data_IF_021053847417
#
_entry.id   IF_021053847417
#
_cell.length_a   1.000
_cell.length_b   1.000
_cell.length_c   1.000
_cell.angle_alpha   90.00
_cell.angle_beta   90.00
_cell.angle_gamma   90.00
#
_symmetry.space_group_name_H-M   'P 1'
#
loop_
_entity.id
_entity.type
_entity.pdbx_description
1 polymer ?
#
# COMPACT_ATOMS: atom_id res chain seq x y z
N UNK A 1 18.39 5.20 23.46
CA UNK A 1 17.61 6.50 23.00
C UNK A 1 16.26 6.36 22.96
N UNK A 2 15.02 6.69 23.73
CA UNK A 2 13.76 6.26 23.86
C UNK A 2 13.45 6.38 22.06
N UNK A 3 12.88 5.43 21.31
CA UNK A 3 12.84 5.27 20.19
C UNK A 3 11.80 6.48 19.63
N UNK A 4 12.59 7.44 19.00
CA UNK A 4 11.26 8.58 18.17
C UNK A 4 10.16 8.04 17.09
N UNK A 5 10.11 7.11 17.03
CA UNK A 5 9.11 6.31 16.55
C UNK A 5 7.63 6.06 16.94
N UNK A 6 7.02 7.27 16.49
CA UNK A 6 4.96 7.07 16.92
C UNK A 6 4.84 6.05 15.98
N UNK A 7 3.95 5.73 17.05
CA UNK A 7 3.08 4.21 16.79
C UNK A 7 1.71 5.05 16.40
N UNK A 8 0.92 3.99 15.22
CA UNK A 8 -0.15 4.49 15.02
C UNK A 8 -1.07 3.23 15.02
N UNK A 9 -1.90 2.81 16.15
CA UNK A 9 -3.34 1.55 15.89
C UNK A 9 -4.12 2.22 15.16
N UNK A 10 -4.60 0.88 14.37
CA UNK A 10 -5.64 1.49 13.46
C UNK A 10 -6.55 -0.29 13.43
N UNK A 11 -7.73 0.30 13.63
CA UNK A 11 -8.57 -0.34 13.50
C UNK A 11 -9.52 -0.84 11.93
N UNK A 12 -9.03 -1.92 11.91
CA UNK A 12 -9.72 -2.18 9.92
C UNK A 12 -10.84 -2.68 9.62
N UNK A 13 -11.63 -2.37 9.02
CA UNK A 13 -12.66 -3.25 8.42
C UNK A 13 -11.99 -4.86 8.09
N UNK A 14 -13.02 -5.90 8.30
CA UNK A 14 -13.15 -6.77 7.79
C UNK A 14 -12.19 -7.31 6.06
N UNK A 15 -12.90 -6.84 5.34
CA UNK A 15 -12.69 -6.67 4.24
C UNK A 15 -10.98 -5.75 3.60
N UNK A 16 -10.83 -4.47 4.25
CA UNK A 16 -9.73 -3.97 4.13
C UNK A 16 -8.48 -4.88 4.57
N UNK A 17 -8.79 -5.58 5.39
CA UNK A 17 -7.84 -6.39 6.14
C UNK A 17 -7.16 -7.76 5.67
N UNK A 18 -8.38 -7.97 4.91
CA UNK A 18 -8.23 -9.37 3.78
C UNK A 18 -7.49 -8.59 2.57
N UNK A 19 -7.91 -7.79 2.18
CA UNK A 19 -7.34 -6.75 0.89
C UNK A 19 -5.66 -7.00 1.39
N UNK A 20 -4.95 -6.07 2.51
CA UNK A 20 -4.38 -5.71 3.08
C UNK A 20 -3.40 -7.19 2.94
N UNK A 21 -3.85 -7.97 3.52
CA UNK A 21 -3.17 -9.10 3.76
C UNK A 21 -2.54 -10.16 2.20
N UNK A 22 -3.65 -9.73 1.20
CA UNK A 22 -3.42 -10.51 -0.35
C UNK A 22 -2.25 -9.32 -0.84
N UNK A 23 -2.18 -7.90 -0.66
CA UNK A 23 -1.28 -7.23 -1.35
C UNK A 23 0.60 -7.42 -0.95
N UNK A 24 -0.05 -7.94 0.69
CA UNK A 24 1.14 -7.73 1.32
C UNK A 24 2.16 -9.19 0.89
N UNK A 25 1.27 -10.13 1.09
CA UNK A 25 1.56 -11.88 -0.02
C UNK A 25 2.45 -11.12 -0.99
N UNK A 26 1.89 -11.02 -1.98
CA UNK A 26 1.98 -10.76 -3.29
C UNK A 26 3.19 -9.48 -3.38
N UNK A 27 3.54 -8.89 -2.52
CA UNK A 27 4.73 -7.89 -2.05
C UNK A 27 5.91 -8.45 -1.57
N UNK A 28 5.52 -9.78 -0.77
CA UNK A 28 6.47 -10.41 -0.13
C UNK A 28 7.13 -9.55 0.97
N UNK A 29 5.76 -9.54 1.96
CA UNK A 29 6.50 -8.24 2.64
C UNK A 29 5.54 -7.92 4.29
N UNK A 30 5.78 -7.98 5.34
CA UNK A 30 4.94 -7.69 6.23
C UNK A 30 3.50 -6.83 6.47
N UNK A 31 2.72 -7.46 7.10
CA UNK A 31 1.08 -6.09 6.69
C UNK A 31 1.37 -4.66 7.15
N UNK A 32 2.27 -4.54 8.16
CA UNK A 32 2.87 -3.67 9.02
C UNK A 32 3.36 -2.67 7.92
N UNK A 33 4.28 -3.51 7.53
CA UNK A 33 5.12 -2.38 6.20
C UNK A 33 4.45 -2.69 5.39
N UNK A 34 3.91 -3.14 4.52
CA UNK A 34 2.47 -2.32 3.62
C UNK A 34 1.96 -1.45 3.53
N UNK A 35 1.15 -1.48 5.05
CA UNK A 35 0.39 -0.43 5.41
C UNK A 35 1.19 0.91 5.66
N UNK A 36 2.41 1.00 5.93
CA UNK A 36 2.93 2.30 6.20
C UNK A 36 3.25 2.50 4.68
N UNK A 37 3.47 1.65 3.93
CA UNK A 37 4.12 2.14 2.48
C UNK A 37 3.13 2.36 1.65
N UNK A 38 1.64 1.89 1.92
CA UNK A 38 0.76 2.48 1.33
C UNK A 38 0.15 4.22 2.03
N UNK A 39 0.43 4.08 3.06
CA UNK A 39 0.17 5.34 3.51
C UNK A 39 1.31 6.73 3.27
N UNK A 40 2.26 6.19 2.68
CA UNK A 40 3.51 7.13 2.17
C UNK A 40 2.84 7.70 0.79
N UNK A 41 2.38 6.75 0.40
CA UNK A 41 2.13 6.58 -1.24
C UNK A 41 0.59 7.59 -0.85
N UNK A 42 -0.32 7.70 0.21
CA UNK A 42 -1.64 8.14 0.44
C UNK A 42 -0.84 9.84 0.15
N UNK A 43 -0.46 9.70 0.94
CA UNK A 43 0.39 11.62 1.75
C UNK A 43 1.21 12.07 -0.09
N UNK A 44 1.32 11.07 -0.69
CA UNK A 44 2.54 11.66 -1.87
C UNK A 44 1.43 12.00 -2.59
N UNK A 45 0.22 11.20 -3.20
CA UNK A 45 -0.96 11.81 -4.07
C UNK A 45 -1.89 12.58 -3.52
N UNK A 46 -2.03 13.32 -1.85
CA UNK A 46 -2.19 14.35 -1.46
C UNK A 46 -1.50 15.63 -1.56
N UNK A 47 -0.47 15.68 -1.76
CA UNK A 47 0.87 16.41 -2.35
C UNK A 47 0.76 16.66 -3.80
N UNK A 48 0.20 15.94 -4.63
CA UNK A 48 0.68 15.66 -5.87
C UNK A 48 1.94 15.69 -6.52
N UNK A 49 3.32 15.17 -5.38
CA UNK A 49 4.12 15.03 -5.73
C UNK A 49 4.65 13.57 -5.43
N UNK A 50 4.95 12.84 -6.77
CA UNK A 50 5.09 11.33 -6.76
C UNK A 50 6.45 11.15 -6.68
N UNK A 51 7.18 10.04 -5.73
CA UNK A 51 8.42 10.33 -5.51
C UNK A 51 9.34 9.66 -6.77
N UNK A 52 10.23 9.69 -7.10
CA UNK A 52 10.85 9.08 -8.27
C UNK A 52 10.99 8.10 -8.37
N UNK A 53 10.93 6.91 -6.57
CA UNK A 53 10.97 5.39 -6.33
C UNK A 53 9.92 5.13 -7.09
N UNK A 54 8.83 5.73 -6.23
CA UNK A 54 7.09 5.62 -6.80
C UNK A 54 7.44 5.48 -8.24
N UNK A 55 7.53 5.93 -8.81
CA UNK A 55 7.64 6.44 -10.55
C UNK A 55 8.09 4.95 -10.85
N UNK A 56 9.44 5.21 -10.11
CA UNK A 56 10.09 3.72 -11.56
C UNK A 56 9.88 2.35 -10.94
N UNK A 57 9.16 2.15 -9.39
CA UNK A 57 8.53 1.45 -9.08
C UNK A 57 7.07 0.80 -10.29
N UNK A 58 6.11 1.74 -10.51
CA UNK A 58 4.85 1.72 -11.09
C UNK A 58 5.81 1.02 -12.73
N UNK A 59 6.04 1.89 -13.24
CA UNK A 59 6.98 1.43 -14.19
C UNK A 59 7.38 -0.04 -14.47
N UNK A 60 8.08 -0.74 -13.14
CA UNK A 60 8.37 -2.06 -12.94
C UNK A 60 7.24 -3.37 -13.27
N UNK A 61 6.69 -2.42 -12.13
CA UNK A 61 4.71 -3.58 -12.04
C UNK A 61 3.94 -3.90 -13.09
N UNK A 62 4.03 -2.44 -13.94
CA UNK A 62 2.88 -2.77 -15.32
C UNK A 62 3.66 -3.61 -16.09
N UNK A 63 4.79 -3.73 -16.28
CA UNK A 63 5.83 -4.91 -17.20
C UNK A 63 5.63 -6.16 -17.04
N UNK A 64 5.04 -6.56 -16.18
CA UNK A 64 5.09 -7.81 -15.38
C UNK A 64 3.65 -8.36 -14.87
N UNK A 65 2.66 -7.47 -14.92
CA UNK A 65 1.33 -7.41 -15.38
C UNK A 65 0.81 -8.17 -13.25
N UNK A 66 1.40 -7.23 -12.34
CA UNK A 66 1.40 -7.95 -11.09
C UNK A 66 0.50 -7.11 -10.30
N UNK A 67 -0.22 -6.39 -10.83
CA UNK A 67 -1.03 -5.67 -10.70
C UNK A 67 -2.46 -5.90 -10.45
N UNK A 68 -3.53 -5.71 -9.31
CA UNK A 68 -4.51 -6.14 -9.64
C UNK A 68 -5.64 -5.10 -10.18
N UNK A 69 -6.39 -5.36 -11.04
CA UNK A 69 -6.96 -4.38 -11.68
C UNK A 69 -7.84 -3.63 -10.80
N UNK A 70 -7.67 -1.94 -10.72
CA UNK A 70 -8.10 -1.45 -9.51
C UNK A 70 -9.96 -1.63 -9.43
N UNK A 71 -10.59 -1.80 -10.58
CA UNK A 71 -12.00 -2.05 -10.40
C UNK A 71 -12.28 -3.23 -9.73
N UNK A 72 -11.47 -4.69 -9.84
CA UNK A 72 -11.19 -5.75 -9.40
C UNK A 72 -11.46 -5.63 -7.66
N UNK A 73 -10.80 -4.43 -7.23
CA UNK A 73 -10.43 -4.59 -6.13
C UNK A 73 -11.89 -3.24 -5.12
N UNK A 74 -11.96 -2.17 -5.97
CA UNK A 74 -12.67 -1.56 -5.12
C UNK A 74 -14.51 -1.94 -5.65
N UNK A 75 -15.04 -3.43 -6.34
CA UNK A 75 -15.86 -3.85 -5.88
C UNK A 75 -15.94 -4.98 -4.89
N UNK A 76 -15.12 -4.39 -4.18
CA UNK A 76 -15.18 -6.03 -3.46
C UNK A 76 -14.90 -5.35 -1.88
N UNK A 77 -14.46 -4.21 -2.16
CA UNK A 77 -13.94 -3.00 -0.78
C UNK A 77 -15.27 -2.17 -0.59
N UNK A 78 -16.65 -1.79 -1.55
CA UNK A 78 -17.05 -1.12 -1.43
C UNK A 78 -18.33 -1.92 -2.37
#
# INVERSE_FOLDING_TARGET
MPTSKKRLNLTLPKDLAVFLKKISLRDDMPQAAKALELIERGLEMEEGEFTEKFVAEVKRRSKHDKLIPAEKVFKKLW
#
